data_IF_124123195714
#
_entry.id   IF_124123195714
#
_cell.length_a   1.000
_cell.length_b   1.000
_cell.length_c   1.000
_cell.angle_alpha   90.00
_cell.angle_beta   90.00
_cell.angle_gamma   90.00
#
_symmetry.space_group_name_H-M   'P 1'
#
loop_
_entity.id
_entity.type
_entity.pdbx_description
1 polymer ?
#
# COMPACT_ATOMS: atom_id res chain seq x y z
N UNK A 1 -17.36 -4.72 -14.42
CA UNK A 1 -15.80 -5.08 -13.58
C UNK A 1 -15.24 -3.29 -14.17
N UNK A 2 -14.64 -3.09 -13.54
CA UNK A 2 -12.91 -2.18 -13.48
C UNK A 2 -12.40 -3.06 -15.07
N UNK A 3 -12.24 -1.95 -15.64
CA UNK A 3 -10.80 -2.45 -16.57
C UNK A 3 -9.54 -1.24 -16.19
N UNK A 4 -8.88 -1.96 -16.51
CA UNK A 4 -7.21 -1.18 -16.18
C UNK A 4 -6.10 -1.70 -17.73
N UNK A 5 -6.87 -2.07 -18.66
CA UNK A 5 -6.81 -2.09 -19.91
C UNK A 5 -6.09 -1.15 -20.44
N UNK A 6 -4.78 -1.01 -20.91
CA UNK A 6 -3.44 -0.03 -21.59
C UNK A 6 -2.74 0.73 -20.23
N UNK A 7 -3.53 0.51 -19.15
CA UNK A 7 -2.52 1.01 -17.89
C UNK A 7 -1.27 0.12 -17.09
N UNK A 8 -0.43 1.33 -16.69
CA UNK A 8 0.67 0.87 -15.54
C UNK A 8 -0.05 0.86 -14.40
N UNK A 9 0.60 0.25 -13.59
CA UNK A 9 0.25 -0.38 -12.39
C UNK A 9 1.93 -0.48 -11.76
N UNK A 10 1.98 0.43 -10.46
CA UNK A 10 3.31 0.11 -9.74
C UNK A 10 2.83 -0.03 -8.55
N UNK A 11 3.04 -1.28 -7.96
CA UNK A 11 2.67 -1.88 -6.58
C UNK A 11 4.14 -2.32 -5.81
N UNK A 12 4.63 -1.70 -5.00
CA UNK A 12 5.03 -1.47 -3.49
C UNK A 12 4.83 -2.89 -2.60
N UNK A 13 5.83 -3.75 -2.09
CA UNK A 13 5.72 -4.81 -1.33
C UNK A 13 4.85 -6.05 -2.37
N UNK A 14 5.41 -6.02 -3.17
CA UNK A 14 4.71 -7.12 -4.22
C UNK A 14 5.14 -8.29 -3.97
N UNK A 15 6.08 -8.54 -3.60
CA UNK A 15 6.91 -9.92 -3.53
C UNK A 15 5.95 -10.90 -2.70
N UNK A 16 5.08 -10.46 -1.70
CA UNK A 16 4.09 -11.26 -0.88
C UNK A 16 2.59 -10.45 -0.52
N UNK A 17 1.79 -10.64 0.35
CA UNK A 17 0.67 -10.54 1.08
C UNK A 17 -0.16 -10.07 0.43
N UNK A 18 -0.49 -8.71 1.21
CA UNK A 18 -1.29 -7.29 0.61
C UNK A 18 -1.13 -7.01 -1.26
N UNK A 19 0.38 -6.87 -1.03
CA UNK A 19 0.68 -6.17 -2.62
C UNK A 19 0.90 -6.97 -3.50
N UNK A 20 1.43 -8.19 -3.19
CA UNK A 20 1.02 -9.38 -4.40
C UNK A 20 -0.56 -9.39 -4.57
N UNK A 21 -1.57 -9.86 -3.71
CA UNK A 21 -2.87 -9.96 -4.09
C UNK A 21 -3.13 -8.36 -4.80
N UNK A 22 -3.28 -7.47 -4.49
CA UNK A 22 -3.15 -6.35 -5.39
C UNK A 22 -3.21 -6.47 -6.24
N UNK A 23 -1.63 -6.63 -7.19
CA UNK A 23 -1.09 -6.69 -7.85
C UNK A 23 -1.49 -7.89 -8.83
N UNK A 24 -1.84 -8.83 -8.50
CA UNK A 24 -2.60 -9.64 -9.23
C UNK A 24 -3.94 -9.64 -9.71
N UNK A 25 -4.78 -8.64 -9.05
CA UNK A 25 -6.46 -8.11 -9.07
C UNK A 25 -5.80 -7.19 -10.19
N UNK A 26 -5.11 -6.04 -10.01
CA UNK A 26 -5.18 -5.12 -11.37
C UNK A 26 -4.57 -5.97 -12.33
N UNK A 27 -3.60 -6.94 -12.38
CA UNK A 27 -3.24 -7.72 -13.52
C UNK A 27 -4.41 -8.48 -14.22
N UNK A 28 -4.64 -8.78 -13.39
CA UNK A 28 -6.23 -10.04 -14.06
C UNK A 28 -7.33 -8.96 -14.96
N UNK A 29 -7.30 -7.92 -14.12
CA UNK A 29 -8.31 -6.69 -14.70
C UNK A 29 -7.89 -5.50 -16.42
N UNK A 30 -6.30 -6.35 -16.51
CA UNK A 30 -5.92 -6.12 -17.87
C UNK A 30 -4.55 -4.83 -17.93
N UNK A 31 -4.26 -4.61 -16.34
CA UNK A 31 -3.11 -3.68 -16.45
C UNK A 31 -1.86 -4.58 -16.69
N UNK A 32 -0.81 -3.70 -16.95
CA UNK A 32 0.93 -4.30 -16.91
C UNK A 32 1.19 -3.70 -15.55
N UNK A 33 1.99 -4.88 -15.47
CA UNK A 33 2.06 -4.15 -13.59
C UNK A 33 3.70 -4.44 -13.21
N UNK A 34 4.15 -3.15 -12.92
CA UNK A 34 5.67 -3.06 -11.92
C UNK A 34 5.55 -3.69 -10.68
N UNK A 35 6.40 -5.09 -10.25
CA UNK A 35 6.29 -5.38 -8.69
C UNK A 35 8.07 -4.49 -8.40
N UNK A 36 7.55 -4.15 -7.03
CA UNK A 36 8.89 -3.68 -6.30
C UNK A 36 8.89 -4.27 -5.39
N UNK A 37 9.92 -4.74 -4.59
CA UNK A 37 10.09 -5.06 -3.70
C UNK A 37 11.51 -5.39 -2.86
N UNK A 38 12.08 -5.09 -1.77
CA UNK A 38 12.86 -5.68 -1.45
C UNK A 38 13.91 -7.04 -1.61
N UNK A 39 12.71 -7.76 -1.52
CA UNK A 39 13.36 -9.15 -1.63
C UNK A 39 13.29 -10.11 -3.20
N UNK A 40 14.43 -9.51 -3.92
CA UNK A 40 14.48 -10.19 -5.09
C UNK A 40 13.87 -11.79 -5.26
N UNK A 41 14.07 -12.68 -4.72
CA UNK A 41 13.59 -14.39 -4.95
C UNK A 41 12.11 -13.78 -4.33
N UNK A 42 11.51 -12.79 -3.96
CA UNK A 42 10.05 -13.01 -3.64
C UNK A 42 9.11 -11.95 -5.04
N UNK A 43 10.26 -11.31 -5.12
CA UNK A 43 9.18 -10.01 -6.29
C UNK A 43 9.71 -11.63 -7.67
N UNK A 44 10.65 -12.02 -8.12
CA UNK A 44 10.93 -12.40 -9.38
C UNK A 44 9.49 -14.04 -9.50
N UNK A 45 10.09 -14.50 -8.35
CA UNK A 45 8.83 -15.73 -8.04
C UNK A 45 7.80 -15.52 -8.13
N UNK A 46 6.79 -14.24 -7.96
CA UNK A 46 6.02 -13.53 -7.97
C UNK A 46 4.88 -13.42 -9.09
N UNK A 47 6.21 -12.65 -9.97
CA UNK A 47 6.11 -12.08 -11.21
C UNK A 47 5.70 -13.16 -12.38
N UNK A 48 6.19 -14.06 -12.61
CA UNK A 48 5.47 -15.63 -13.62
C UNK A 48 4.21 -15.72 -13.17
N UNK A 49 4.20 -16.05 -11.61
CA UNK A 49 2.67 -16.18 -11.10
C UNK A 49 1.29 -15.39 -11.77
N UNK A 50 1.83 -14.07 -11.87
CA UNK A 50 0.41 -13.24 -12.08
C UNK A 50 0.57 -13.34 -13.66
N UNK A 51 1.52 -12.94 -14.43
CA UNK A 51 1.35 -13.44 -15.73
C UNK A 51 2.41 -12.15 -16.36
N UNK A 52 2.12 -12.15 -18.21
CA UNK A 52 3.33 -11.78 -18.55
C UNK A 52 3.65 -10.30 -18.48
N UNK A 53 2.56 -9.14 -18.40
CA UNK A 53 2.95 -8.05 -18.54
C UNK A 53 3.50 -7.92 -16.54
N UNK A 54 3.53 -8.75 -15.92
CA UNK A 54 4.27 -8.06 -14.28
C UNK A 54 5.47 -8.66 -14.33
N UNK A 55 6.12 -7.37 -14.39
CA UNK A 55 7.71 -7.23 -14.11
C UNK A 55 8.28 -6.55 -12.92
N UNK A 56 9.03 -8.07 -12.43
CA UNK A 56 9.92 -7.70 -10.96
C UNK A 56 11.11 -6.66 -11.25
N UNK A 57 10.78 -5.68 -10.13
CA UNK A 57 11.70 -4.62 -9.83
C UNK A 57 12.52 -4.83 -8.45
N UNK A 58 13.74 -5.22 -7.89
CA UNK A 58 14.43 -5.09 -7.05
C UNK A 58 14.64 -3.78 -6.22
N UNK A 59 14.28 -2.98 -4.98
CA UNK A 59 14.72 -1.89 -4.77
C UNK A 59 14.28 -1.87 -3.32
N UNK A 60 15.51 -1.39 -2.76
CA UNK A 60 15.23 -0.83 -1.23
C UNK A 60 14.49 0.81 -1.34
N UNK A 61 13.37 1.00 -1.04
CA UNK A 61 12.36 1.85 -1.03
C UNK A 61 12.39 3.39 -0.14
N UNK A 62 13.77 2.84 0.90
CA UNK A 62 14.07 3.57 2.06
C UNK A 62 15.58 4.66 1.67
N UNK A 63 15.56 4.43 0.05
CA UNK A 63 16.86 5.17 -0.75
C UNK A 63 16.36 6.08 -1.74
N UNK A 64 16.12 7.49 -1.46
CA UNK A 64 15.85 8.20 -2.52
C UNK A 64 15.88 7.82 -3.79
N UNK A 65 17.24 7.88 -4.13
CA UNK A 65 17.61 7.50 -5.10
C UNK A 65 17.63 6.37 -6.24
N UNK A 66 17.50 5.59 -5.09
CA UNK A 66 16.78 4.03 -6.24
C UNK A 66 15.72 3.82 -6.51
N UNK A 67 14.98 4.61 -5.75
CA UNK A 67 12.98 5.06 -5.65
C UNK A 67 13.40 5.90 -7.41
N UNK A 68 14.09 6.96 -7.54
CA UNK A 68 13.93 7.59 -8.59
C UNK A 68 14.45 6.98 -9.40
N UNK A 69 15.22 6.42 -9.65
CA UNK A 69 15.94 5.22 -10.67
C UNK A 69 15.23 4.06 -11.21
N UNK A 70 14.61 3.23 -9.81
CA UNK A 70 13.42 2.77 -10.79
C UNK A 70 12.48 2.91 -11.42
N UNK A 71 11.68 3.97 -10.81
CA UNK A 71 10.15 4.73 -11.41
C UNK A 71 10.95 5.23 -12.67
N UNK A 72 12.29 6.22 -12.68
CA UNK A 72 12.17 6.51 -14.69
C UNK A 72 12.38 4.99 -15.18
N UNK A 73 13.32 4.05 -14.97
CA UNK A 73 13.06 2.70 -16.00
C UNK A 73 11.37 1.85 -15.91
N UNK A 74 10.83 1.91 -15.29
CA UNK A 74 9.35 2.06 -15.36
C UNK A 74 8.89 2.85 -16.05
N UNK A 75 9.21 3.82 -16.24
CA UNK A 75 8.43 5.25 -16.71
C UNK A 75 9.05 4.75 -18.54
N UNK A 76 10.40 4.55 -18.68
CA UNK A 76 10.54 4.23 -19.92
C UNK A 76 10.23 3.05 -20.53
N UNK A 77 10.26 2.29 -19.23
CA UNK A 77 9.91 0.60 -20.26
C UNK A 77 8.39 0.58 -20.93
N UNK A 78 7.23 0.63 -20.20
CA UNK A 78 5.99 1.35 -20.40
C UNK A 78 5.70 2.25 -21.06
N UNK A 79 6.70 3.37 -20.89
CA UNK A 79 6.13 4.60 -21.54
C UNK A 79 4.87 5.32 -21.05
N UNK A 80 4.35 5.51 -20.24
CA UNK A 80 3.33 5.89 -18.87
C UNK A 80 3.50 5.05 -17.45
N UNK A 81 2.97 5.98 -16.58
CA UNK A 81 2.08 5.63 -14.90
C UNK A 81 1.09 5.90 -14.71
N UNK A 82 0.18 5.06 -14.30
CA UNK A 82 -1.48 5.56 -14.36
C UNK A 82 -1.47 5.29 -12.86
N UNK A 83 -1.05 3.76 -12.22
CA UNK A 83 -1.80 3.73 -11.07
C UNK A 83 -0.32 3.81 -9.90
N UNK A 84 -0.10 4.02 -8.72
CA UNK A 84 0.79 3.32 -7.90
C UNK A 84 -0.16 2.91 -6.76
N UNK A 85 0.75 1.95 -6.30
CA UNK A 85 -0.42 1.12 -4.74
C UNK A 85 0.80 1.42 -3.78
N UNK A 86 1.19 1.66 -3.10
CA UNK A 86 2.10 1.80 -1.97
C UNK A 86 1.71 1.04 -0.56
N UNK A 87 1.94 -0.34 -0.98
CA UNK A 87 1.57 -1.54 0.15
C UNK A 87 2.96 -1.53 1.01
N UNK A 88 4.18 -1.66 0.86
CA UNK A 88 5.46 -2.04 1.70
C UNK A 88 4.95 -1.00 2.97
N UNK A 89 5.42 -2.29 3.82
CA UNK A 89 5.28 -1.62 5.20
C UNK A 89 5.78 -2.80 6.25
N UNK A 90 6.17 -2.68 7.71
CA UNK A 90 6.67 -2.98 8.28
C UNK A 90 5.86 -2.66 9.94
N UNK A 91 5.70 -4.00 10.65
CA UNK A 91 4.94 -3.34 12.03
C UNK A 91 6.55 -2.90 12.76
N UNK A 92 7.37 -2.95 12.74
CA UNK A 92 8.82 -2.93 13.75
C UNK A 92 8.37 -3.92 15.14
N UNK A 93 9.14 -4.12 16.17
CA UNK A 93 9.04 -3.98 17.10
C UNK A 93 7.11 -3.61 18.33
N UNK A 94 6.50 -4.56 18.61
CA UNK A 94 5.52 -4.67 19.37
C UNK A 94 5.31 -5.05 20.76
N UNK A 95 4.38 -4.83 21.54
CA UNK A 95 4.11 -5.18 22.58
C UNK A 95 4.73 -4.64 23.72
N UNK A 96 5.28 -3.35 23.19
CA UNK A 96 6.36 -2.52 24.43
C UNK A 96 5.70 -1.31 24.45
N UNK A 97 5.90 -0.29 25.90
CA UNK A 97 5.25 0.69 26.30
C UNK A 97 6.45 1.85 25.50
N UNK A 98 5.76 2.97 25.21
CA UNK A 98 6.08 4.05 24.56
C UNK A 98 7.46 4.42 24.80
N UNK A 99 7.52 4.58 26.49
CA UNK A 99 9.17 5.04 27.22
C UNK A 99 10.26 3.71 26.59
N UNK A 100 9.94 2.61 26.20
CA UNK A 100 10.68 1.55 26.04
C UNK A 100 11.06 1.31 24.52
N UNK A 101 10.19 1.97 23.95
CA UNK A 101 10.52 2.16 22.45
C UNK A 101 11.82 2.38 21.93
N UNK A 102 12.95 1.82 21.75
CA UNK A 102 13.91 2.26 20.82
C UNK A 102 14.16 3.32 19.58
N UNK A 103 14.29 4.01 19.70
CA UNK A 103 14.50 5.70 18.38
C UNK A 103 14.66 4.71 17.17
N UNK A 104 15.39 3.94 17.35
CA UNK A 104 15.97 3.26 16.01
C UNK A 104 15.25 2.31 15.52
N UNK A 105 14.21 1.68 15.95
CA UNK A 105 12.88 1.00 15.44
C UNK A 105 12.26 1.96 15.38
N UNK A 106 11.70 2.97 15.71
CA UNK A 106 10.80 4.01 15.39
C UNK A 106 11.08 4.71 14.07
N UNK A 107 12.95 5.31 14.02
CA UNK A 107 13.07 5.25 12.75
C UNK A 107 12.74 4.39 11.69
N UNK A 108 13.43 3.33 11.70
CA UNK A 108 13.04 2.46 10.73
C UNK A 108 11.76 2.25 10.17
N UNK A 109 11.00 2.28 10.80
CA UNK A 109 9.49 1.78 11.31
C UNK A 109 9.02 3.12 10.16
N UNK A 110 9.87 4.40 10.36
CA UNK A 110 8.90 5.78 9.69
C UNK A 110 9.91 5.56 8.47
N UNK A 111 11.02 5.09 7.68
CA UNK A 111 11.80 4.97 6.72
C UNK A 111 10.66 4.27 5.81
N UNK A 112 10.60 2.64 6.62
CA UNK A 112 9.76 1.86 5.22
C UNK A 112 8.40 2.15 5.09
N UNK A 113 7.89 2.76 5.92
CA UNK A 113 6.40 2.97 6.16
C UNK A 113 5.52 3.99 5.83
N UNK A 114 6.50 4.98 6.04
CA UNK A 114 6.30 6.14 5.69
C UNK A 114 7.60 7.56 4.71
N UNK A 115 8.17 7.30 4.81
CA UNK A 115 9.23 7.63 3.90
C UNK A 115 9.36 6.64 2.39
N UNK A 116 9.27 5.51 2.37
CA UNK A 116 9.31 4.93 0.89
C UNK A 116 7.94 5.30 0.46
N UNK A 117 6.70 5.52 1.20
CA UNK A 117 5.65 6.18 0.41
C UNK A 117 5.58 7.16 -0.76
N UNK A 118 6.86 8.40 0.38
CA UNK A 118 6.79 9.52 0.12
C UNK A 118 7.69 9.82 -1.00
N UNK A 119 8.60 8.90 -0.99
CA UNK A 119 10.11 8.65 -2.14
C UNK A 119 8.96 7.78 -3.44
N UNK A 120 8.52 7.14 -3.03
CA UNK A 120 7.52 6.93 -4.37
C UNK A 120 6.57 7.52 -5.39
N UNK A 121 5.17 8.34 -4.75
CA UNK A 121 4.64 8.97 -4.71
C UNK A 121 5.49 10.16 -5.20
N UNK A 122 6.16 10.67 -4.67
CA UNK A 122 6.99 11.99 -5.43
C UNK A 122 7.75 11.76 -6.36
N UNK A 123 8.07 10.58 -6.85
CA UNK A 123 8.70 10.27 -8.45
C UNK A 123 7.98 9.64 -9.18
N UNK A 124 6.48 9.32 -8.81
CA UNK A 124 5.21 9.01 -10.15
C UNK A 124 4.42 10.04 -10.15
N UNK A 125 4.50 11.16 -9.41
CA UNK A 125 3.87 12.67 -9.64
C UNK A 125 4.12 13.31 -10.71
N UNK A 126 5.20 13.41 -10.76
CA UNK A 126 5.75 14.64 -12.40
C UNK A 126 5.36 13.72 -13.44
N UNK A 127 5.26 11.93 -13.85
CA UNK A 127 5.27 11.57 -14.95
C UNK A 127 3.49 11.61 -14.84
N UNK A 128 2.68 11.56 -13.67
CA UNK A 128 1.34 11.26 -13.83
C UNK A 128 0.96 12.71 -14.20
N UNK A 129 1.44 14.33 -13.45
CA UNK A 129 0.94 15.08 -13.94
C UNK A 129 1.75 15.29 -15.43
N UNK A 130 2.45 15.10 -16.83
CA UNK A 130 2.78 15.22 -17.56
C UNK A 130 1.18 14.64 -18.70
N UNK A 131 0.72 13.86 -18.00
CA UNK A 131 -0.76 13.21 -18.59
C UNK A 131 -1.66 13.28 -18.15
N UNK A 132 -1.86 14.44 -16.93
CA UNK A 132 -2.81 14.84 -16.65
C UNK A 132 -3.93 13.56 -16.02
N UNK A 133 -3.72 12.47 -15.60
CA UNK A 133 -3.74 11.50 -15.27
C UNK A 133 -3.13 10.61 -13.88
N UNK A 134 -3.28 10.20 -12.87
CA UNK A 134 -2.73 9.35 -11.89
C UNK A 134 -4.31 8.91 -10.94
N UNK A 135 -3.84 7.72 -9.81
CA UNK A 135 -4.30 6.85 -8.79
C UNK A 135 -3.05 6.53 -8.50
N UNK A 136 -3.22 6.82 -6.98
CA UNK A 136 -2.43 6.81 -5.62
C UNK A 136 -3.29 6.28 -4.87
N UNK A 137 -2.87 4.95 -4.30
CA UNK A 137 -3.32 4.28 -2.99
C UNK A 137 -2.13 4.31 -2.14
N UNK A 138 -2.45 4.38 -0.93
CA UNK A 138 -1.87 4.57 0.22
C UNK A 138 -1.94 3.23 1.43
N UNK A 139 -1.54 2.24 1.48
CA UNK A 139 -1.96 0.88 2.27
C UNK A 139 -1.62 1.51 3.61
N UNK A 140 -2.91 1.96 4.48
CA UNK A 140 -2.26 2.91 5.94
C UNK A 140 -2.82 1.69 7.18
N UNK A 141 -3.54 1.84 8.09
CA UNK A 141 -3.91 0.64 8.76
C UNK A 141 -5.23 1.23 9.95
N UNK A 142 -5.76 0.79 10.37
CA UNK A 142 -6.80 1.21 11.59
C UNK A 142 -5.90 1.54 12.46
N UNK A 143 -4.58 0.62 12.58
CA UNK A 143 -3.65 1.40 13.74
C UNK A 143 -3.35 2.71 13.86
N UNK A 144 -3.21 3.59 12.33
CA UNK A 144 -3.30 4.84 11.84
C UNK A 144 -4.15 5.70 12.51
N UNK A 145 -5.90 5.28 12.66
CA UNK A 145 -6.90 6.02 12.89
C UNK A 145 -7.10 5.92 14.41
N UNK A 146 -6.92 4.90 15.02
CA UNK A 146 -7.19 4.66 16.51
C UNK A 146 -5.72 4.07 17.05
N UNK A 147 -4.79 4.29 17.06
CA UNK A 147 -3.75 3.46 17.40
C UNK A 147 -4.02 2.61 18.38
N UNK A 148 -3.02 1.62 18.45
CA UNK A 148 -2.45 0.09 19.25
C UNK A 148 -1.28 0.78 19.93
N UNK A 149 -2.33 0.23 21.02
CA UNK A 149 -1.09 -0.06 22.39
C UNK A 149 -0.16 -0.88 22.40
N UNK A 150 1.26 -0.54 22.33
CA UNK A 150 2.46 -1.66 22.45
C UNK A 150 2.82 -1.30 20.80
N UNK A 151 1.93 -0.92 19.88
CA UNK A 151 2.39 -0.38 18.59
C UNK A 151 3.24 1.35 18.62
N UNK A 152 3.63 1.66 19.07
CA UNK A 152 3.79 3.51 19.06
C UNK A 152 4.35 3.66 17.38
N UNK A 153 5.36 2.92 16.90
CA UNK A 153 6.18 3.19 16.27
C UNK A 153 5.30 3.18 14.56
N UNK A 154 4.72 1.38 15.08
CA UNK A 154 3.49 1.49 13.50
C UNK A 154 2.05 2.46 13.47
N UNK A 155 1.98 2.90 14.75
CA UNK A 155 0.29 3.33 14.72
C UNK A 155 0.71 4.98 14.37
N UNK A 156 1.98 5.54 14.82
CA UNK A 156 2.16 6.49 14.52
C UNK A 156 2.63 6.74 12.58
N UNK A 157 3.66 6.12 12.52
CA UNK A 157 4.10 5.40 10.84
C UNK A 157 2.48 5.57 9.95
N UNK A 158 1.59 5.43 10.35
CA UNK A 158 0.30 4.87 9.38
C UNK A 158 -0.67 6.21 9.50
N UNK A 159 -0.60 6.63 10.86
CA UNK A 159 -0.99 8.39 10.64
C UNK A 159 -0.33 8.81 10.12
N UNK A 160 0.89 9.02 9.91
CA UNK A 160 1.16 10.36 9.03
C UNK A 160 1.17 9.98 7.62
N UNK A 161 0.94 8.49 7.33
CA UNK A 161 0.28 8.07 5.98
C UNK A 161 -0.97 8.76 5.53
N UNK A 162 -1.80 8.43 6.96
CA UNK A 162 -3.12 9.39 6.37
C UNK A 162 -3.20 10.79 6.12
N UNK A 163 -2.14 11.43 7.26
CA UNK A 163 -2.00 13.02 7.47
C UNK A 163 -1.51 13.42 5.14
N UNK A 164 -0.35 12.74 5.16
CA UNK A 164 0.00 12.96 3.76
C UNK A 164 -0.85 12.46 2.77
N UNK A 165 -1.90 11.72 2.82
CA UNK A 165 -2.91 11.33 1.95
C UNK A 165 -3.67 12.56 1.59
N UNK A 166 -4.23 12.91 2.75
CA UNK A 166 -4.97 14.08 2.80
C UNK A 166 -4.11 15.68 2.23
N UNK A 167 -2.82 15.81 2.51
CA UNK A 167 -2.57 16.70 1.62
C UNK A 167 -2.56 16.82 0.83
N UNK A 168 -1.82 15.53 -0.02
CA UNK A 168 -1.61 15.71 -1.49
C UNK A 168 -3.04 15.49 -2.36
N UNK A 169 -4.06 14.32 -1.62
CA UNK A 169 -5.42 14.57 -2.36
C UNK A 169 -5.66 16.28 -2.44
N UNK A 170 -6.05 16.65 -1.47
CA UNK A 170 -6.23 18.62 -1.78
C UNK A 170 -5.00 19.54 -3.05
N UNK A 171 -3.74 19.10 -2.98
CA UNK A 171 -2.88 19.80 -3.68
C UNK A 171 -3.22 19.33 -5.09
N UNK A 172 -3.13 18.09 -5.73
CA UNK A 172 -3.63 17.43 -7.13
C UNK A 172 -5.13 17.72 -7.07
N UNK A 173 -6.12 18.31 -6.75
CA UNK A 173 -7.62 18.24 -7.14
C UNK A 173 -8.12 18.84 -7.82
N UNK A 174 -7.25 19.87 -8.21
CA UNK A 174 -7.43 20.35 -9.79
C UNK A 174 -7.08 19.68 -11.30
N UNK A 175 -6.27 18.45 -10.77
CA UNK A 175 -5.72 17.66 -11.80
C UNK A 175 -6.58 16.60 -11.66
N UNK A 176 -6.47 15.55 -12.98
CA UNK A 176 -6.28 14.17 -12.76
C UNK A 176 -6.14 12.99 -12.21
N UNK A 177 -5.45 13.60 -10.88
CA UNK A 177 -4.75 12.71 -10.17
C UNK A 177 -5.64 12.99 -8.82
N UNK A 178 -6.08 11.41 -8.45
CA UNK A 178 -6.71 11.33 -6.83
C UNK A 178 -5.52 10.44 -5.89
N UNK A 179 -5.33 11.01 -4.98
CA UNK A 179 -4.64 10.27 -4.23
C UNK A 179 -5.47 10.18 -2.41
N UNK A 180 -5.96 8.27 -1.99
CA UNK A 180 -6.67 8.15 -1.21
C UNK A 180 -5.65 7.07 -0.77
N UNK A 181 -6.45 6.39 0.49
CA UNK A 181 -5.90 5.85 1.34
C UNK A 181 -6.75 4.13 1.64
N UNK A 182 -6.65 3.68 2.15
CA UNK A 182 -6.74 1.97 2.56
C UNK A 182 -6.60 1.87 4.04
N UNK A 183 -7.49 1.49 4.84
CA UNK A 183 -7.08 1.20 6.52
C UNK A 183 -7.56 0.29 6.14
N UNK A 184 -6.63 -0.86 6.68
CA UNK A 184 -7.41 -1.96 6.72
C UNK A 184 -7.05 -2.53 8.01
N UNK A 185 -8.42 -3.35 9.22
CA UNK A 185 -7.97 -4.16 10.24
C UNK A 185 -7.21 -5.50 9.78
N UNK A 186 -7.38 -6.30 10.40
CA UNK A 186 -6.21 -7.57 10.27
C UNK A 186 -6.67 -8.39 9.14
N UNK A 187 -5.99 -8.35 8.05
CA UNK A 187 -6.40 -9.49 6.92
C UNK A 187 -5.23 -11.06 6.83
N UNK A 188 -5.97 -11.81 6.50
CA UNK A 188 -5.78 -13.21 6.65
C UNK A 188 -4.15 -12.97 5.75
N UNK A 189 -3.16 -13.51 6.04
CA UNK A 189 -1.98 -13.19 5.50
C UNK A 189 -0.91 -14.43 5.95
N UNK A 190 -0.07 -15.53 5.13
CA UNK A 190 0.51 -16.29 6.09
C UNK A 190 1.35 -16.01 7.07
N UNK A 191 1.63 -15.06 7.27
CA UNK A 191 2.14 -14.07 8.43
C UNK A 191 0.60 -14.77 9.66
N UNK A 192 -0.44 -14.36 9.54
CA UNK A 192 -1.36 -14.54 10.25
C UNK A 192 -1.71 -15.66 10.65
N UNK A 193 -1.72 -16.47 9.40
CA UNK A 193 -1.73 -17.66 9.59
C UNK A 193 -0.55 -18.36 10.45
N UNK A 194 0.64 -18.06 10.75
CA UNK A 194 1.23 -18.10 11.20
C UNK A 194 1.72 -17.86 12.63
N UNK A 195 0.82 -17.31 13.23
CA UNK A 195 0.21 -16.70 14.50
C UNK A 195 -0.23 -17.55 15.49
N UNK A 196 -0.35 -17.78 17.36
CA UNK A 196 -0.73 -18.48 17.97
C UNK A 196 -2.27 -18.25 18.10
N UNK A 197 -3.02 -18.77 17.71
CA UNK A 197 -4.70 -18.85 17.99
C UNK A 197 -5.35 -17.75 18.58
N UNK A 198 -4.83 -17.79 20.20
CA UNK A 198 -5.07 -16.78 20.73
C UNK A 198 -5.15 -15.57 20.83
N UNK A 199 -3.49 -14.86 19.97
CA UNK A 199 -3.31 -13.71 19.45
C UNK A 199 -4.45 -13.35 18.18
N UNK A 200 -4.60 -14.12 17.88
CA UNK A 200 -5.55 -14.47 16.18
C UNK A 200 -6.72 -13.89 16.71
N UNK A 201 -7.31 -14.56 17.91
CA UNK A 201 -8.81 -14.36 18.51
C UNK A 201 -8.69 -12.74 19.13
N UNK A 202 -7.51 -12.75 19.84
CA UNK A 202 -7.98 -11.06 20.10
C UNK A 202 -8.06 -9.80 19.30
N UNK A 203 -7.10 -10.10 18.01
CA UNK A 203 -7.55 -9.20 17.22
C UNK A 203 -8.70 -9.21 16.26
N UNK A 204 -9.62 -10.79 16.15
CA UNK A 204 -10.85 -10.48 15.74
C UNK A 204 -11.53 -10.12 16.67
N UNK A 205 -11.83 -10.16 17.84
CA UNK A 205 -12.48 -9.91 19.14
C UNK A 205 -12.63 -8.40 18.57
N UNK A 206 -11.56 -7.52 18.33
CA UNK A 206 -12.05 -6.41 18.26
C UNK A 206 -12.43 -5.71 16.85
N UNK A 207 -12.86 -6.66 16.07
CA UNK A 207 -13.59 -6.57 15.06
C UNK A 207 -15.44 -6.96 15.10
N UNK A 208 -16.55 -6.27 15.04
CA UNK A 208 -17.90 -6.76 14.95
C UNK A 208 -17.99 -7.92 13.98
N UNK A 209 -17.72 -8.11 13.08
CA UNK A 209 -17.33 -9.09 12.17
C UNK A 209 -17.04 -10.57 12.55
N UNK A 210 -16.03 -10.37 13.40
CA UNK A 210 -15.61 -11.48 14.15
C UNK A 210 -14.61 -12.56 13.49
N UNK A 211 -14.06 -11.86 12.29
CA UNK A 211 -13.04 -12.56 11.31
C UNK A 211 -11.98 -11.75 10.93
N UNK A 212 -10.90 -12.15 10.34
CA UNK A 212 -10.47 -11.65 9.90
C UNK A 212 -11.15 -10.99 8.11
N UNK A 213 -10.22 -10.02 7.48
CA UNK A 213 -10.41 -9.68 6.08
C UNK A 213 -10.16 -11.10 5.17
N UNK A 214 -9.83 -10.68 4.19
CA UNK A 214 -9.14 -11.93 3.27
C UNK A 214 -8.13 -10.89 2.14
N UNK A 215 -7.65 -11.55 1.82
CA UNK A 215 -6.54 -10.73 0.33
C UNK A 215 -7.51 -10.82 -0.49
N UNK A 216 -8.24 -11.58 -1.10
CA UNK A 216 -9.33 -11.15 -2.38
C UNK A 216 -10.09 -9.77 -1.68
N UNK A 217 -10.29 -9.83 -0.76
CA UNK A 217 -11.32 -8.43 -0.12
C UNK A 217 -10.84 -7.02 -0.11
N UNK A 218 -9.35 -7.16 0.10
CA UNK A 218 -8.72 -6.25 -0.06
C UNK A 218 -8.05 -5.83 -1.12
N UNK A 219 -7.39 -6.82 -2.19
CA UNK A 219 -7.49 -6.21 -3.60
C UNK A 219 -8.90 -6.17 -4.50
N UNK A 220 -9.82 -6.70 -4.02
CA UNK A 220 -10.92 -6.27 -4.42
C UNK A 220 -11.57 -4.33 -4.43
N UNK A 221 -11.20 -3.97 -3.08
CA UNK A 221 -11.01 -2.95 -2.52
C UNK A 221 -9.53 -1.99 -2.55
N UNK A 222 -8.74 -1.85 -2.97
CA UNK A 222 -7.64 -1.31 -4.20
C UNK A 222 -8.16 -0.73 -5.42
N UNK A 223 -8.43 -2.51 -6.41
CA UNK A 223 -8.76 -2.20 -7.54
C UNK A 223 -9.75 -0.97 -7.67
N UNK A 224 -10.77 -1.31 -7.19
CA UNK A 224 -12.18 -0.06 -6.97
C UNK A 224 -11.52 1.31 -6.36
N UNK A 225 -10.49 1.36 -5.50
CA UNK A 225 -10.42 2.87 -5.15
C UNK A 225 -9.70 3.50 -6.02
N UNK A 226 -8.74 2.81 -6.90
CA UNK A 226 -7.56 3.50 -8.05
C UNK A 226 -8.42 2.66 -9.37
N UNK A 227 -9.93 2.62 -9.56
CA UNK A 227 -10.06 2.73 -11.04
C UNK A 227 -10.43 3.96 -11.50
N UNK A 228 -10.64 3.96 -12.72
CA UNK A 228 -11.88 5.62 -13.30
C UNK A 228 -12.25 5.85 -12.55
N UNK A 229 -13.53 5.26 -12.20
CA UNK A 229 -14.81 5.15 -12.01
C UNK A 229 -15.17 5.94 -10.44
N UNK A 230 -13.59 5.83 -10.03
CA UNK A 230 -13.68 6.21 -8.37
C UNK A 230 -12.78 8.18 -8.83
N UNK A 231 -13.12 8.31 -9.44
CA UNK A 231 -12.33 10.24 -10.44
C UNK A 231 -12.76 11.60 -8.90
N UNK A 232 -14.57 11.06 -8.85
CA UNK A 232 -14.64 11.97 -7.65
C UNK A 232 -14.18 12.36 -6.17
N UNK A 233 -13.58 10.86 -6.03
CA UNK A 233 -12.89 10.59 -4.46
C UNK A 233 -10.71 11.22 -4.25
N UNK A 234 -10.72 12.21 -3.61
CA UNK A 234 -9.38 12.07 -3.29
C UNK A 234 -9.41 12.80 -2.12
N UNK A 235 -8.07 12.66 -1.56
CA UNK A 235 -7.60 12.79 0.10
C UNK A 235 -8.32 12.03 1.29
N UNK A 236 -9.00 10.75 1.03
CA UNK A 236 -9.91 10.07 1.76
C UNK A 236 -9.50 9.19 2.03
N UNK A 237 -9.43 8.54 2.95
CA UNK A 237 -9.18 6.94 3.58
C UNK A 237 -10.12 6.00 3.84
N UNK A 238 -10.39 5.23 3.19
CA UNK A 238 -11.17 4.11 3.04
C UNK A 238 -11.00 2.84 4.36
N UNK A 239 -12.23 2.55 4.98
CA UNK A 239 -12.30 1.82 5.99
C UNK A 239 -12.29 0.69 5.38
N UNK A 240 -11.50 -0.83 5.77
CA UNK A 240 -11.52 -2.27 5.72
C UNK A 240 -11.64 -3.03 6.86
N UNK A 241 -12.29 -2.48 8.03
CA UNK A 241 -12.22 -2.91 9.03
C UNK A 241 -13.49 -3.84 9.93
N UNK A 242 -14.33 -4.34 9.20
CA UNK A 242 -15.33 -5.10 9.33
C UNK A 242 -16.14 -4.63 10.53
N UNK A 243 -16.18 -3.09 10.29
CA UNK A 243 -17.10 -2.63 11.35
C UNK A 243 -16.57 -1.85 12.83
N UNK A 244 -15.03 -1.95 12.78
CA UNK A 244 -14.50 -1.60 13.91
C UNK A 244 -14.53 0.00 13.86
N UNK A 245 -13.94 0.54 12.94
CA UNK A 245 -13.65 1.98 12.49
C UNK A 245 -15.15 2.39 11.95
N UNK A 246 -15.37 3.36 12.34
CA UNK A 246 -16.99 4.20 11.79
C UNK A 246 -16.45 5.50 11.57
N UNK A 247 -15.23 6.14 11.52
CA UNK A 247 -15.56 7.64 11.25
C UNK A 247 -14.28 8.12 10.17
#
# INVERSE_FOLDING_TARGET
MTSFTEQVAIVTGAGSGLGLAIAGKLHDEGASVALLDLNTAAVEGAAPKIGQNAIPFTVDLTKQDRVENVINQIAERFRRIDILVNSAGVTGITNIKSHEVDPANLRFVFDVNFMASYFTARAVLPHMMKRNYGRILHIASIAGKEGNAGMLAYSASKAAVIGMTKVQGKEYAETGITVNALAPAVIQTPMVDAMPQEQVKYMTDKIPMKRCGTLDEIAHMAAFIVSPGTAFTTGFTFDMTGGRATY
#
